data_IF_141541935164
#
_entry.id   IF_141541935164
#
_cell.length_a   1.000
_cell.length_b   1.000
_cell.length_c   1.000
_cell.angle_alpha   90.00
_cell.angle_beta   90.00
_cell.angle_gamma   90.00
#
_symmetry.space_group_name_H-M   'P 1'
#
loop_
_entity.id
_entity.type
_entity.pdbx_description
1 polymer ?
#
# COMPACT_ATOMS: atom_id res chain seq x y z
N UNK A 1 -0.60 -11.85 -38.39
CA UNK A 1 -0.83 -12.34 -36.94
C UNK A 1 0.59 -11.48 -35.75
N UNK A 2 1.73 -11.02 -36.52
CA UNK A 2 2.03 -10.44 -35.24
C UNK A 2 2.14 -8.82 -35.19
N UNK A 3 1.57 -8.64 -36.12
CA UNK A 3 1.17 -6.59 -36.26
C UNK A 3 -0.12 -6.30 -35.83
N UNK A 4 -1.00 -7.72 -35.94
CA UNK A 4 -2.31 -7.42 -35.48
C UNK A 4 -2.33 -7.44 -33.84
N UNK A 5 -1.33 -8.75 -33.41
CA UNK A 5 -0.91 -8.39 -31.82
C UNK A 5 -0.51 -7.20 -31.62
N UNK A 6 0.57 -6.71 -32.18
CA UNK A 6 1.15 -5.50 -31.86
C UNK A 6 -0.38 -4.43 -31.90
N UNK A 7 -1.03 -4.27 -32.60
CA UNK A 7 -1.98 -3.37 -32.74
C UNK A 7 -2.85 -3.54 -31.37
N UNK A 8 -3.23 -4.45 -31.40
CA UNK A 8 -4.45 -4.85 -30.33
C UNK A 8 -3.50 -4.57 -28.85
N UNK A 9 -2.34 -4.71 -28.15
CA UNK A 9 -1.93 -4.61 -27.40
C UNK A 9 -1.25 -3.17 -27.09
N UNK A 10 -0.99 -1.88 -28.12
CA UNK A 10 -1.08 -0.80 -28.33
C UNK A 10 -2.56 -0.53 -27.93
N UNK A 11 -3.98 -0.49 -28.44
CA UNK A 11 -5.28 -0.49 -28.71
C UNK A 11 -5.50 -0.55 -26.85
N UNK A 12 -4.79 -1.91 -25.87
CA UNK A 12 -5.43 -2.04 -24.97
C UNK A 12 -4.56 -0.74 -24.43
N UNK A 13 -2.84 -0.80 -24.52
CA UNK A 13 -2.29 0.46 -23.64
C UNK A 13 -2.25 1.72 -23.55
N UNK A 14 -3.64 2.03 -24.48
CA UNK A 14 -3.98 3.55 -24.91
C UNK A 14 -5.56 2.92 -24.16
N UNK A 15 -6.34 2.34 -23.77
CA UNK A 15 -7.46 2.15 -23.32
C UNK A 15 -6.93 2.59 -21.74
N UNK A 16 -5.86 1.68 -21.50
CA UNK A 16 -5.10 1.84 -19.63
C UNK A 16 -5.19 3.58 -19.57
N UNK A 17 -5.14 4.33 -20.63
CA UNK A 17 -4.40 5.65 -20.59
C UNK A 17 -5.81 7.02 -20.13
N UNK A 18 -7.15 6.28 -20.81
CA UNK A 18 -8.05 6.86 -20.33
C UNK A 18 -9.58 6.43 -19.43
N UNK A 19 -8.96 6.89 -18.33
CA UNK A 19 -9.79 6.84 -16.90
C UNK A 19 -11.31 7.73 -16.93
N UNK A 20 -12.19 7.23 -15.62
CA UNK A 20 -12.94 8.23 -15.69
C UNK A 20 -12.30 9.32 -14.50
N UNK A 21 -13.13 9.98 -14.38
CA UNK A 21 -12.93 11.21 -12.88
C UNK A 21 -14.33 10.92 -11.73
N UNK A 22 -15.00 10.56 -11.86
CA UNK A 22 -16.19 10.11 -10.93
C UNK A 22 -15.76 9.46 -9.76
N UNK A 23 -14.97 8.71 -9.38
CA UNK A 23 -14.97 7.55 -7.91
C UNK A 23 -13.18 7.77 -8.17
N UNK A 24 -12.90 8.64 -6.75
CA UNK A 24 -11.48 8.36 -6.46
C UNK A 24 -10.50 7.07 -6.02
N UNK A 25 -9.93 6.66 -6.52
CA UNK A 25 -8.88 5.58 -5.75
C UNK A 25 -9.00 5.22 -4.34
N UNK A 26 -9.05 4.13 -4.35
CA UNK A 26 -8.98 3.85 -2.18
C UNK A 26 -7.66 3.93 -2.46
N UNK A 27 -7.96 4.25 -0.42
CA UNK A 27 -6.57 4.82 -0.15
C UNK A 27 -5.50 3.86 -0.09
N UNK A 28 -5.64 2.79 0.28
CA UNK A 28 -5.07 1.36 -0.07
C UNK A 28 -5.94 0.08 -0.64
N UNK A 29 -5.06 -0.65 -0.93
CA UNK A 29 -5.59 -2.38 -1.06
C UNK A 29 -5.71 -2.81 0.09
N UNK A 30 -5.16 -4.34 0.34
CA UNK A 30 -5.23 -5.01 1.11
C UNK A 30 -4.03 -4.57 2.14
N UNK A 31 -2.56 -4.25 1.53
CA UNK A 31 -1.41 -3.83 2.25
C UNK A 31 -0.52 -2.79 1.07
N UNK A 32 -0.95 -3.36 -0.09
CA UNK A 32 -0.16 -1.84 -0.74
C UNK A 32 -0.86 -0.21 -0.96
N UNK A 33 -0.12 0.04 -0.94
CA UNK A 33 -0.90 2.28 -1.02
C UNK A 33 -1.10 2.15 -2.49
N UNK A 34 -2.08 2.97 -2.70
CA UNK A 34 -2.16 3.67 -4.03
C UNK A 34 -2.19 4.96 -3.99
N UNK A 35 -2.26 5.82 -4.81
CA UNK A 35 -2.57 7.58 -4.93
C UNK A 35 -3.33 8.20 -4.17
N UNK A 36 -4.39 7.56 -3.88
CA UNK A 36 -5.80 7.83 -3.04
C UNK A 36 -5.52 8.34 -1.56
N UNK A 37 -5.69 9.23 -1.30
CA UNK A 37 -5.95 10.26 0.19
C UNK A 37 -6.97 10.18 0.96
N UNK A 38 -7.06 10.36 2.51
CA UNK A 38 -8.31 10.41 3.07
C UNK A 38 -8.56 12.18 2.50
N UNK A 39 -9.70 12.46 2.19
CA UNK A 39 -10.46 13.47 2.46
C UNK A 39 -10.26 14.56 3.59
N UNK A 40 -10.02 15.72 3.03
CA UNK A 40 -9.79 16.65 4.57
C UNK A 40 -11.12 16.39 5.62
N UNK A 41 -10.55 16.75 6.51
CA UNK A 41 -11.16 15.85 8.15
C UNK A 41 -11.76 14.66 7.84
N UNK A 42 -11.11 13.77 7.37
CA UNK A 42 -12.03 12.57 7.50
C UNK A 42 -10.98 11.67 8.26
N UNK A 43 -11.34 10.58 8.56
CA UNK A 43 -10.03 9.75 9.29
C UNK A 43 -10.64 8.18 9.06
N UNK A 44 -9.40 7.38 9.23
CA UNK A 44 -9.89 5.91 9.30
C UNK A 44 -8.73 5.62 10.28
N UNK A 45 -9.71 4.53 10.97
CA UNK A 45 -8.85 3.06 11.98
C UNK A 45 -9.24 2.17 10.98
N UNK A 46 -7.47 1.59 11.55
CA UNK A 46 -7.47 0.49 10.62
C UNK A 46 -7.04 -1.15 12.20
N UNK A 47 -6.83 -2.14 12.24
CA UNK A 47 -6.77 -2.89 13.45
C UNK A 47 -6.73 -4.46 12.36
N UNK A 48 -5.27 -5.17 12.49
CA UNK A 48 -4.64 -5.87 11.95
C UNK A 48 -4.34 -7.19 13.48
N UNK A 49 -5.00 -8.07 12.86
CA UNK A 49 -4.64 -9.32 13.28
C UNK A 49 -3.70 -9.89 13.01
N UNK A 50 -2.53 -11.00 13.35
CA UNK A 50 -1.61 -10.98 12.85
C UNK A 50 -1.30 -12.72 13.52
N UNK A 51 -0.26 -12.86 12.80
CA UNK A 51 0.14 -14.17 13.20
C UNK A 51 0.74 -14.20 14.76
N UNK A 52 0.77 -15.30 15.82
CA UNK A 52 1.05 -15.42 16.85
C UNK A 52 0.04 -14.56 17.55
N UNK A 53 -1.07 -14.12 17.12
CA UNK A 53 -2.11 -13.43 17.83
C UNK A 53 -1.68 -12.27 18.21
N UNK A 54 -0.48 -11.21 17.32
CA UNK A 54 0.17 -10.23 17.36
C UNK A 54 -1.41 -9.18 16.87
N UNK A 55 -1.28 -7.99 17.53
CA UNK A 55 -2.87 -7.08 16.95
C UNK A 55 -1.82 -5.55 16.54
N UNK A 56 -1.78 -4.90 15.68
CA UNK A 56 -1.58 -3.63 15.17
C UNK A 56 -2.74 -2.69 15.17
N UNK A 57 -2.56 -1.63 15.39
CA UNK A 57 -4.09 -0.64 15.25
C UNK A 57 -3.36 0.86 14.79
N UNK A 58 -3.96 1.40 13.86
CA UNK A 58 -3.59 2.69 12.73
C UNK A 58 -4.51 3.68 12.87
N UNK A 59 -4.60 4.35 13.11
CA UNK A 59 -5.24 6.00 13.04
C UNK A 59 -4.65 6.80 11.91
N UNK A 60 -5.14 7.17 10.63
CA UNK A 60 -4.91 7.93 9.79
C UNK A 60 -6.15 9.08 9.72
N UNK A 61 -5.76 10.23 9.37
CA UNK A 61 -6.52 11.66 8.99
C UNK A 61 -5.99 12.71 8.15
N UNK A 62 -6.95 12.80 7.35
CA UNK A 62 -6.85 13.67 6.08
C UNK A 62 -6.76 15.30 6.69
N UNK A 63 -5.26 15.83 6.99
CA UNK A 63 -5.12 17.10 6.91
C UNK A 63 -5.19 18.48 5.77
N UNK A 64 -5.45 17.42 4.75
CA UNK A 64 -5.85 18.18 3.32
C UNK A 64 -6.32 17.59 2.20
N UNK A 65 -7.01 17.76 1.20
CA UNK A 65 -7.24 16.45 0.19
C UNK A 65 -6.14 16.06 -0.60
N UNK A 66 -4.86 16.92 0.05
CA UNK A 66 -3.77 15.55 -0.80
C UNK A 66 -2.86 15.30 0.38
N UNK A 67 -3.28 15.64 1.78
CA UNK A 67 -1.77 15.25 2.35
C UNK A 67 -2.69 14.19 4.03
N UNK A 68 -2.45 13.29 3.68
CA UNK A 68 -2.59 12.64 5.14
C UNK A 68 -1.54 12.47 6.27
N UNK A 69 -1.79 12.38 7.31
CA UNK A 69 -0.93 11.62 8.76
C UNK A 69 -1.51 10.71 9.36
N UNK A 70 -0.90 9.91 9.99
CA UNK A 70 -1.69 8.67 10.66
C UNK A 70 -0.77 8.18 11.49
N UNK A 71 -0.84 7.24 12.50
CA UNK A 71 0.20 6.65 13.37
C UNK A 71 -0.63 5.27 13.98
N UNK A 72 0.55 4.31 13.83
CA UNK A 72 0.39 3.16 14.24
C UNK A 72 0.88 2.33 15.43
N UNK A 73 -0.02 1.59 16.32
CA UNK A 73 1.20 1.02 17.22
C UNK A 73 0.73 -0.44 17.44
N UNK A 74 1.33 -1.46 17.96
CA UNK A 74 0.74 -2.71 18.09
C UNK A 74 1.72 -3.43 19.14
N UNK A 75 1.43 -4.79 18.74
CA UNK A 75 2.10 -5.82 19.71
C UNK A 75 2.23 -7.37 19.12
N UNK A 76 3.20 -8.12 19.24
CA UNK A 76 2.86 -9.51 19.40
C UNK A 76 2.61 -10.24 20.47
N UNK A 77 2.05 -11.46 20.30
CA UNK A 77 2.08 -12.22 21.15
C UNK A 77 0.44 -11.54 22.61
N UNK A 78 -0.59 -10.67 21.58
CA UNK A 78 -1.70 -10.04 22.10
C UNK A 78 -2.66 -10.77 22.96
N UNK A 79 -2.85 -11.75 21.44
CA UNK A 79 -3.73 -13.19 22.21
C UNK A 79 -2.95 -14.56 22.23
N UNK A 80 -2.84 -15.23 23.07
CA UNK A 80 -1.97 -16.47 23.52
C UNK A 80 -1.60 -16.75 24.59
N UNK A 81 -0.99 -17.87 24.55
CA UNK A 81 -0.14 -18.66 25.78
C UNK A 81 1.32 -18.03 26.03
N UNK A 82 2.00 -16.96 24.94
CA UNK A 82 2.96 -16.78 25.34
C UNK A 82 3.31 -15.18 25.65
N UNK A 83 4.07 -14.94 26.13
CA UNK A 83 4.85 -13.12 26.49
C UNK A 83 4.30 -12.36 25.59
N UNK A 84 3.58 -11.13 26.05
CA UNK A 84 3.09 -10.41 25.62
C UNK A 84 4.46 -9.91 25.10
N UNK A 85 4.50 -9.40 24.10
CA UNK A 85 5.23 -8.28 23.45
C UNK A 85 5.04 -6.99 22.63
N UNK A 86 5.15 -5.65 23.16
CA UNK A 86 5.21 -4.46 22.69
C UNK A 86 5.79 -4.21 21.28
N UNK A 87 5.62 -3.63 20.62
CA UNK A 87 6.49 -3.04 19.75
C UNK A 87 7.38 -1.90 20.15
N UNK A 88 8.55 -1.84 19.70
CA UNK A 88 9.28 -0.64 20.01
C UNK A 88 8.97 0.67 20.57
N UNK A 89 8.10 1.31 18.70
CA UNK A 89 7.49 2.79 19.11
C UNK A 89 6.46 2.73 18.16
N UNK A 90 5.94 3.65 18.61
CA UNK A 90 4.66 4.10 17.30
C UNK A 90 5.31 3.80 16.23
N UNK A 91 4.60 3.61 15.09
CA UNK A 91 5.12 4.09 13.55
C UNK A 91 4.20 5.33 12.86
N UNK A 92 4.63 5.74 11.97
CA UNK A 92 3.83 6.80 11.40
C UNK A 92 3.57 6.20 9.79
N UNK A 93 2.58 6.91 9.17
CA UNK A 93 2.38 6.73 8.00
C UNK A 93 1.51 8.01 7.49
N UNK A 94 2.85 8.61 6.31
CA UNK A 94 2.57 9.80 5.71
C UNK A 94 1.74 9.73 4.41
N UNK A 95 1.15 10.11 3.63
CA UNK A 95 0.75 10.16 2.01
C UNK A 95 0.64 12.01 1.54
N UNK A 96 1.31 12.26 0.33
CA UNK A 96 1.15 13.15 -0.11
C UNK A 96 0.35 12.98 -1.55
N UNK A 97 -0.48 13.27 -2.17
CA UNK A 97 -0.80 13.40 -3.53
C UNK A 97 -0.12 14.32 -4.44
N UNK A 98 0.97 14.08 -4.94
CA UNK A 98 1.20 14.61 -6.30
C UNK A 98 0.75 15.47 -7.29
N UNK A 99 0.03 14.22 -7.29
CA UNK A 99 -0.68 14.80 -8.89
C UNK A 99 -2.07 13.93 -8.89
N UNK A 100 -2.89 14.98 -9.06
CA UNK A 100 -4.81 14.15 -9.55
C UNK A 100 -5.08 13.63 -10.84
N UNK A 101 -5.86 12.43 -10.11
CA UNK A 101 -5.50 11.37 -11.59
C UNK A 101 -6.66 12.08 -12.49
N UNK A 102 -6.62 12.21 -14.05
CA UNK A 102 -7.41 12.54 -15.02
C UNK A 102 -7.62 11.85 -15.76
N UNK A 103 -8.53 12.40 -16.91
CA UNK A 103 -8.81 11.23 -18.12
C UNK A 103 -7.56 10.76 -18.42
N UNK A 104 -5.93 11.65 -18.77
CA UNK A 104 -5.11 11.12 -19.41
C UNK A 104 -3.43 11.31 -18.83
N UNK A 105 -4.38 11.16 -17.41
CA UNK A 105 -3.11 11.07 -16.22
C UNK A 105 -3.59 10.02 -15.19
N UNK A 106 -2.74 9.29 -14.84
CA UNK A 106 -2.45 8.45 -13.49
C UNK A 106 -2.43 9.39 -12.09
N UNK A 107 -3.47 9.39 -11.16
CA UNK A 107 -2.76 9.82 -9.70
C UNK A 107 -1.58 9.41 -9.41
N UNK A 108 -0.88 9.86 -9.10
CA UNK A 108 0.86 9.87 -8.33
C UNK A 108 0.55 10.74 -6.58
N UNK A 109 0.97 9.98 -6.21
CA UNK A 109 1.25 9.85 -4.71
C UNK A 109 2.85 9.12 -4.07
N UNK A 110 3.33 10.43 -3.36
CA UNK A 110 4.35 9.87 -2.37
C UNK A 110 3.85 9.53 -0.99
N UNK A 111 4.75 8.66 0.06
CA UNK A 111 4.46 8.80 1.15
C UNK A 111 5.56 7.79 1.71
N UNK A 112 5.13 7.68 2.87
CA UNK A 112 6.28 6.64 4.37
C UNK A 112 5.42 6.15 5.17
N UNK A 113 5.46 5.26 5.06
CA UNK A 113 4.83 3.84 5.85
C UNK A 113 6.01 3.47 6.42
N UNK A 114 5.85 3.56 8.00
CA UNK A 114 7.43 3.06 8.91
C UNK A 114 6.78 1.10 9.78
N UNK A 115 5.03 1.26 9.66
CA UNK A 115 4.99 -0.20 10.21
C UNK A 115 4.92 -1.17 9.10
N UNK A 116 5.77 -2.10 9.54
CA UNK A 116 5.91 -3.28 8.88
C UNK A 116 4.71 -4.82 9.99
N UNK A 117 5.16 -5.55 9.49
CA UNK A 117 4.19 -6.76 9.91
C UNK A 117 4.73 -8.01 10.57
N UNK A 118 4.29 -8.37 11.19
CA UNK A 118 4.52 -9.49 12.53
C UNK A 118 5.09 -9.00 13.68
N UNK A 119 5.78 -10.15 14.07
CA UNK A 119 6.64 -9.92 15.33
C UNK A 119 8.01 -9.11 14.84
N UNK A 120 8.23 -8.39 16.05
CA UNK A 120 9.38 -6.83 15.99
C UNK A 120 11.07 -8.11 16.41
N UNK A 121 11.96 -8.13 16.02
CA UNK A 121 12.58 -8.65 16.07
C UNK A 121 13.99 -7.66 16.44
N UNK A 122 14.46 -7.34 17.88
CA UNK A 122 15.21 -6.43 18.59
C UNK A 122 16.78 -6.67 18.45
N UNK A 123 16.97 -7.32 17.83
CA UNK A 123 18.56 -7.81 17.01
C UNK A 123 18.61 -6.82 16.12
N UNK A 124 18.00 -7.35 15.03
CA UNK A 124 17.67 -7.12 13.45
C UNK A 124 17.43 -5.76 13.09
N UNK A 125 16.27 -4.97 14.09
CA UNK A 125 15.81 -3.78 14.36
C UNK A 125 14.82 -3.62 12.91
N UNK A 126 13.58 -4.98 13.47
CA UNK A 126 12.59 -5.25 12.10
C UNK A 126 11.91 -5.96 12.33
N UNK A 127 10.67 -5.50 11.69
CA UNK A 127 9.37 -6.80 11.55
C UNK A 127 9.99 -8.20 10.60
N UNK A 128 9.33 -8.81 10.64
CA UNK A 128 9.08 -9.98 9.73
C UNK A 128 8.49 -9.94 8.37
N UNK A 129 8.15 -9.12 8.07
CA UNK A 129 8.02 -8.57 7.04
C UNK A 129 7.87 -6.97 7.24
N UNK A 130 9.00 -6.69 6.68
CA UNK A 130 9.39 -5.03 6.33
C UNK A 130 8.43 -4.29 6.11
N UNK A 131 8.49 -2.80 6.97
CA UNK A 131 7.06 -1.48 6.38
C UNK A 131 7.55 -1.54 4.73
N UNK A 132 7.14 -0.44 4.65
CA UNK A 132 6.86 -0.10 2.84
C UNK A 132 8.16 1.00 3.26
N UNK A 133 8.21 1.67 3.95
CA UNK A 133 9.28 2.78 4.04
C UNK A 133 8.68 3.59 3.60
N UNK A 134 9.62 4.35 2.63
CA UNK A 134 9.46 5.43 1.11
C UNK A 134 8.97 4.99 0.25
N UNK A 135 7.56 5.15 -0.11
CA UNK A 135 6.99 4.38 -1.29
C UNK A 135 6.61 5.68 -2.24
N UNK A 136 6.27 5.55 -3.48
CA UNK A 136 5.97 5.94 -4.64
C UNK A 136 5.03 5.16 -5.07
N UNK A 137 3.95 5.83 -5.54
CA UNK A 137 2.49 4.64 -5.99
C UNK A 137 1.64 6.01 -7.44
N UNK A 138 1.37 5.08 -8.58
CA UNK A 138 0.85 5.74 -9.35
C UNK A 138 -0.77 4.92 -9.31
N UNK A 139 -1.93 5.52 -9.72
CA UNK A 139 -3.20 4.70 -10.04
C UNK A 139 -4.06 5.28 -10.65
N UNK A 140 -4.67 4.45 -11.38
CA UNK A 140 -5.63 4.79 -12.60
C UNK A 140 -7.05 3.95 -12.48
N UNK A 141 -8.29 4.70 -12.52
CA UNK A 141 -9.50 3.88 -12.37
C UNK A 141 -10.46 4.39 -13.97
N UNK A 142 -11.17 2.93 -13.99
CA UNK A 142 -11.64 3.06 -15.04
C UNK A 142 -13.16 2.42 -14.56
N UNK A 143 -14.25 3.66 -15.47
CA UNK A 143 -15.78 3.27 -15.42
C UNK A 143 -15.77 1.50 -16.54
N UNK A 144 -16.40 0.64 -15.88
CA UNK A 144 -16.70 -1.09 -16.76
C UNK A 144 -18.28 -0.52 -16.72
N UNK A 145 -18.60 -1.50 -17.69
CA UNK A 145 -20.38 -1.76 -17.76
C UNK A 145 -20.80 -2.56 -16.33
N UNK A 146 -19.59 -3.14 -15.79
CA UNK A 146 -19.43 -4.06 -14.59
C UNK A 146 -19.36 -3.70 -13.22
N UNK A 147 -19.03 -2.17 -13.26
CA UNK A 147 -18.12 -1.63 -12.04
C UNK A 147 -16.94 -0.96 -12.03
N UNK A 148 -16.79 0.16 -11.20
CA UNK A 148 -15.44 0.68 -11.22
C UNK A 148 -14.15 -0.69 -10.81
N UNK A 149 -12.99 -0.29 -11.98
CA UNK A 149 -12.01 -0.72 -11.59
C UNK A 149 -10.80 0.14 -11.49
N UNK A 150 -9.74 -0.40 -10.62
CA UNK A 150 -8.70 0.65 -10.35
C UNK A 150 -6.89 -0.42 -10.93
N UNK A 151 -6.17 0.29 -10.96
CA UNK A 151 -5.11 -0.59 -11.48
C UNK A 151 -4.07 0.62 -10.83
N UNK A 152 -3.06 -0.07 -9.72
CA UNK A 152 -2.09 0.73 -9.11
C UNK A 152 -1.11 0.03 -9.20
N UNK A 153 -0.05 0.64 -9.21
CA UNK A 153 1.45 -0.05 -8.74
C UNK A 153 2.23 1.06 -8.06
N UNK A 154 3.25 0.56 -8.19
CA UNK A 154 4.53 1.28 -7.26
C UNK A 154 6.02 0.59 -6.82
N UNK A 155 7.34 1.74 -5.89
CA UNK A 155 7.77 1.29 -5.61
C UNK A 155 8.15 1.36 -4.35
N UNK A 156 8.83 0.99 -3.71
CA UNK A 156 8.80 1.34 -2.13
C UNK A 156 10.48 1.32 -1.97
N UNK A 157 11.05 1.47 -0.74
CA UNK A 157 12.48 1.21 -0.17
C UNK A 157 12.32 1.71 1.50
N UNK A 158 12.52 0.51 1.55
CA UNK A 158 12.81 0.60 2.90
C UNK A 158 14.43 0.93 3.65
N UNK A 159 14.03 1.80 4.52
CA UNK A 159 15.62 2.90 4.93
C UNK A 159 15.29 2.87 6.67
N UNK A 160 14.95 1.83 7.27
CA UNK A 160 14.12 2.35 8.71
C UNK A 160 15.11 0.36 9.52
N UNK A 161 14.74 -0.54 8.06
CA UNK A 161 14.84 -1.53 8.64
C UNK A 161 16.67 -2.59 7.59
N UNK A 162 16.96 -1.70 8.09
CA UNK A 162 18.30 -2.43 7.15
C UNK A 162 19.37 -3.36 7.61
N UNK A 163 19.19 -3.44 9.22
CA UNK A 163 20.62 -4.10 9.82
C UNK A 163 20.66 -5.62 9.48
N UNK A 164 20.12 -6.35 8.28
CA UNK A 164 19.73 -7.48 7.77
C UNK A 164 20.94 -7.28 6.86
N UNK A 165 21.19 -6.14 5.80
CA UNK A 165 21.54 -5.72 5.26
C UNK A 165 20.79 -5.97 3.84
N UNK A 166 19.87 -6.27 4.10
CA UNK A 166 18.55 -6.57 2.76
C UNK A 166 18.08 -4.51 2.93
N UNK A 167 18.79 -3.83 1.88
CA UNK A 167 18.14 -2.49 1.13
C UNK A 167 17.25 -2.79 -0.07
N UNK A 168 17.13 -3.40 -0.62
CA UNK A 168 16.60 -3.46 -1.81
C UNK A 168 15.35 -3.05 -2.25
N UNK A 169 15.38 -2.07 -3.17
CA UNK A 169 14.32 -1.62 -4.14
C UNK A 169 12.63 -2.53 -4.26
N UNK A 170 11.84 -2.44 -3.51
CA UNK A 170 10.55 -3.95 -3.71
C UNK A 170 9.72 -2.92 -4.85
N UNK A 171 9.03 -3.86 -5.64
CA UNK A 171 7.75 -3.54 -6.30
C UNK A 171 6.49 -4.11 -5.85
N UNK A 172 5.32 -3.26 -6.10
CA UNK A 172 4.12 -3.81 -5.76
C UNK A 172 3.16 -3.12 -7.08
N UNK A 173 2.04 -4.13 -6.95
CA UNK A 173 0.92 -3.78 -7.95
C UNK A 173 -0.28 -4.18 -7.31
N UNK A 174 -1.35 -4.33 -7.65
CA UNK A 174 -2.98 -4.11 -7.49
C UNK A 174 -3.58 -4.20 -8.65
N UNK A 175 -5.58 -4.57 -8.20
CA UNK A 175 -6.13 -3.90 -9.03
C UNK A 175 -7.73 -4.26 -8.07
N UNK A 176 -8.16 -2.68 -8.15
CA UNK A 176 -10.02 -3.28 -7.50
C UNK A 176 -10.55 -3.13 -8.58
N UNK A 177 -11.84 -3.92 -8.40
CA UNK A 177 -13.29 -4.00 -8.96
C UNK A 177 -14.57 -3.86 -8.14
N UNK A 178 -14.71 -2.99 -8.24
CA UNK A 178 -16.41 -2.22 -7.67
C UNK A 178 -17.64 -3.04 -7.86
N UNK A 179 -17.90 -4.22 -7.96
CA UNK A 179 -18.95 -4.28 -8.11
C UNK A 179 -20.64 -3.73 -8.27
N UNK A 180 -20.49 -3.07 -7.08
CA UNK A 180 -21.61 -2.21 -6.30
C UNK A 180 -20.74 -1.51 -5.06
N UNK A 181 -21.59 -0.43 -4.73
CA UNK A 181 -21.12 0.31 -3.00
C UNK A 181 -20.43 -0.69 -2.33
N UNK A 182 -20.89 -1.91 -2.31
CA UNK A 182 -21.11 -2.66 -0.48
C UNK A 182 -20.23 -3.55 -1.12
N UNK A 183 -19.74 -4.21 -2.24
CA UNK A 183 -19.29 -5.45 -2.75
C UNK A 183 -17.91 -4.85 -3.42
N UNK A 184 -16.50 -5.13 -2.96
CA UNK A 184 -15.31 -5.22 -4.29
C UNK A 184 -14.24 -6.14 -4.48
N UNK A 185 -13.58 -6.60 -5.00
CA UNK A 185 -13.06 -7.20 -5.39
C UNK A 185 -11.55 -6.38 -4.94
N UNK A 186 -10.09 -6.86 -4.57
CA UNK A 186 -9.15 -6.34 -4.06
C UNK A 186 -8.26 -7.42 -4.58
N UNK A 187 -7.36 -7.19 -5.62
CA UNK A 187 -6.28 -8.30 -6.09
C UNK A 187 -4.73 -7.69 -5.62
N UNK A 188 -4.05 -7.77 -5.08
CA UNK A 188 -2.47 -7.80 -5.02
C UNK A 188 -1.11 -8.23 -4.69
N UNK A 189 -0.31 -7.83 -5.35
CA UNK A 189 0.82 -8.82 -5.76
C UNK A 189 2.00 -7.76 -5.09
N UNK A 190 2.95 -8.39 -4.27
CA UNK A 190 3.57 -7.47 -3.73
C UNK A 190 5.59 -8.69 -3.78
N UNK A 191 6.31 -7.70 -4.72
CA UNK A 191 7.46 -8.27 -5.34
C UNK A 191 8.49 -9.54 -4.04
N UNK A 192 8.26 -8.87 -3.16
CA UNK A 192 9.05 -8.73 -1.70
C UNK A 192 11.04 -9.00 -1.90
N UNK A 193 11.78 -8.03 -3.07
CA UNK A 193 12.62 -8.01 -3.30
C UNK A 193 13.51 -7.32 -2.21
N UNK A 194 12.98 -7.07 -1.37
CA UNK A 194 13.30 -6.85 -0.17
C UNK A 194 13.15 -7.34 1.45
N UNK A 195 13.17 -8.62 0.87
CA UNK A 195 12.74 -9.47 1.68
C UNK A 195 14.03 -11.08 1.15
N UNK A 196 14.57 -10.88 -0.22
CA UNK A 196 15.60 -11.90 0.06
C UNK A 196 16.70 -12.51 0.33
N UNK A 197 17.65 -11.58 0.93
CA UNK A 197 18.75 -11.49 2.01
C UNK A 197 18.64 -11.17 3.39
N UNK A 198 18.88 -12.45 4.35
CA UNK A 198 18.74 -12.53 5.55
C UNK A 198 20.28 -12.68 6.04
N UNK A 199 20.87 -11.28 6.62
CA UNK A 199 22.36 -12.22 6.84
C UNK A 199 22.10 -11.16 8.35
N UNK A 200 22.93 -12.00 9.39
CA UNK A 200 22.96 -11.24 10.57
C UNK A 200 24.33 -11.20 11.10
N UNK A 201 24.84 -10.15 11.36
CA UNK A 201 26.34 -10.35 11.80
C UNK A 201 26.17 -10.35 13.30
#
# INVERSE_FOLDING_TARGET
MKLIQKCIFLCIISSLILAQSAYPPPTSLVTIPTAGTLVRGSFAMDMRIQKNGGISSGLKVGITDRFQFGLSFGASNLIGDDSLKWYPHPEVNLKYQLIDETMTMPGIAIGLNSQGFGAYDDILERYETKAYGLYATASKNWTTPLGNMGLHAGVNQNFLEIKDHDEDQNLFMGIDFEFNPELSLLVEYNAALNENDNEAE
#
